data_IF_510676888147
#
_entry.id   IF_510676888147
#
_cell.length_a   1.000
_cell.length_b   1.000
_cell.length_c   1.000
_cell.angle_alpha   90.00
_cell.angle_beta   90.00
_cell.angle_gamma   90.00
#
_symmetry.space_group_name_H-M   'P 1'
#
loop_
_entity.id
_entity.type
_entity.pdbx_description
1 polymer ?
#
# COMPACT_ATOMS: atom_id res chain seq x y z
N UNK A 1 18.37 -16.41 37.33
CA UNK A 1 18.02 -15.09 37.45
C UNK A 1 19.04 -14.46 36.00
N UNK A 2 17.90 -12.90 35.65
CA UNK A 2 18.67 -12.21 34.62
C UNK A 2 17.81 -11.04 35.46
N UNK A 3 17.76 -10.54 36.15
CA UNK A 3 17.22 -8.81 36.07
C UNK A 3 18.03 -8.14 35.26
N UNK A 4 17.13 -7.66 34.43
CA UNK A 4 18.23 -5.99 34.35
C UNK A 4 16.91 -5.19 34.19
N UNK A 5 16.68 -4.51 35.43
CA UNK A 5 16.33 -3.22 35.74
C UNK A 5 17.48 -2.32 35.52
N UNK A 6 17.48 -1.81 33.70
CA UNK A 6 17.53 -0.63 33.55
C UNK A 6 16.99 0.51 33.96
N UNK A 7 17.22 1.04 35.39
CA UNK A 7 16.90 2.10 35.83
C UNK A 7 18.59 3.40 35.27
N UNK A 8 18.30 3.76 33.74
CA UNK A 8 19.26 4.77 33.37
C UNK A 8 18.25 6.33 34.64
N UNK A 9 18.94 6.89 35.45
CA UNK A 9 18.44 8.04 35.56
C UNK A 9 19.02 9.06 34.67
N UNK A 10 17.84 9.43 33.75
CA UNK A 10 18.10 10.15 32.85
C UNK A 10 17.47 11.44 33.13
N UNK A 11 18.04 12.64 33.25
CA UNK A 11 17.58 14.05 33.72
C UNK A 11 16.70 14.37 32.56
N UNK A 12 15.23 14.49 33.13
CA UNK A 12 14.44 14.81 31.83
C UNK A 12 14.20 16.49 32.01
N UNK A 13 14.11 16.87 30.88
CA UNK A 13 13.75 18.41 30.74
C UNK A 13 12.01 18.87 31.71
N UNK A 14 11.91 19.79 31.80
CA UNK A 14 10.54 20.12 32.51
C UNK A 14 9.49 19.59 31.30
N UNK A 15 9.63 20.19 30.27
CA UNK A 15 8.73 19.63 29.04
C UNK A 15 8.21 18.08 28.79
N UNK A 16 10.25 17.57 29.13
CA UNK A 16 9.88 16.02 28.84
C UNK A 16 8.92 15.42 30.09
N UNK A 17 9.03 16.37 31.59
CA UNK A 17 8.34 15.66 32.53
C UNK A 17 6.67 15.72 31.91
N UNK A 18 6.29 16.85 31.72
CA UNK A 18 5.43 17.31 31.49
C UNK A 18 4.33 16.15 30.87
N UNK A 19 5.29 15.83 29.15
CA UNK A 19 4.28 14.82 28.30
C UNK A 19 4.95 13.23 29.03
N UNK A 20 5.85 12.88 29.96
CA UNK A 20 6.13 11.71 30.34
C UNK A 20 4.45 11.35 31.45
N UNK A 21 4.24 12.70 32.54
CA UNK A 21 2.97 12.55 32.89
C UNK A 21 1.87 12.82 32.45
N UNK A 22 1.75 13.34 31.15
CA UNK A 22 0.57 13.64 30.41
C UNK A 22 0.23 11.90 30.20
N UNK A 23 1.42 11.25 29.25
CA UNK A 23 1.17 9.20 28.83
C UNK A 23 0.74 9.05 30.16
N UNK A 24 1.48 8.95 31.33
CA UNK A 24 0.64 8.40 32.95
C UNK A 24 -0.70 8.93 33.13
N UNK A 25 -0.93 9.80 33.36
CA UNK A 25 -2.19 10.44 33.63
C UNK A 25 -3.30 9.71 32.38
N UNK A 26 -2.88 8.94 31.02
CA UNK A 26 -3.92 8.37 30.33
C UNK A 26 -3.96 7.33 30.74
N UNK A 27 -2.60 6.75 31.10
CA UNK A 27 -2.21 5.00 31.32
C UNK A 27 -3.43 4.85 32.21
N UNK A 28 -3.14 5.85 33.46
CA UNK A 28 -4.18 5.71 34.94
C UNK A 28 -5.70 5.29 34.77
N UNK A 29 -6.18 6.80 33.64
CA UNK A 29 -7.38 6.25 33.10
C UNK A 29 -7.93 5.22 32.68
N UNK A 30 -7.27 4.68 31.46
CA UNK A 30 -7.25 3.65 30.65
C UNK A 30 -7.27 2.43 31.05
N UNK A 31 -6.70 2.44 32.83
CA UNK A 31 -5.56 0.94 33.32
C UNK A 31 -5.22 0.14 32.47
N UNK A 32 -4.72 0.69 31.13
CA UNK A 32 -3.34 0.17 30.39
C UNK A 32 -2.95 1.05 29.68
N UNK A 33 -1.64 0.57 28.59
CA UNK A 33 -0.56 1.13 28.04
C UNK A 33 -1.66 2.09 27.33
N UNK A 34 -0.64 3.70 27.15
CA UNK A 34 -1.48 4.41 26.37
C UNK A 34 -1.20 4.09 24.62
N UNK A 35 -2.22 4.02 23.59
CA UNK A 35 -1.75 3.86 22.36
C UNK A 35 -2.14 5.18 21.76
N UNK A 36 -0.84 5.55 20.68
CA UNK A 36 -0.95 6.69 20.12
C UNK A 36 -2.00 7.42 19.56
N UNK A 37 -2.98 6.69 19.02
CA UNK A 37 -4.24 6.86 18.44
C UNK A 37 -5.44 7.53 19.69
N UNK A 38 -5.13 6.51 20.59
CA UNK A 38 -6.22 7.34 21.99
C UNK A 38 -5.39 8.16 22.53
N UNK A 39 -4.40 8.39 23.18
CA UNK A 39 -3.62 9.40 23.79
C UNK A 39 -4.05 10.79 22.79
N UNK A 40 -3.61 10.95 21.62
CA UNK A 40 -4.27 12.17 20.22
C UNK A 40 -5.76 12.78 20.70
N UNK A 41 -6.60 12.11 21.05
CA UNK A 41 -8.20 12.65 21.20
C UNK A 41 -8.44 12.68 22.53
N UNK A 42 -7.33 12.48 23.57
CA UNK A 42 -7.29 12.88 25.22
C UNK A 42 -6.54 14.27 25.09
N UNK A 43 -5.69 14.18 24.33
CA UNK A 43 -4.70 15.42 24.21
C UNK A 43 -5.58 16.74 24.02
N UNK A 44 -6.46 16.75 22.93
CA UNK A 44 -7.32 18.02 22.68
C UNK A 44 -8.07 17.90 23.89
N UNK A 45 -8.73 17.05 24.17
CA UNK A 45 -9.96 17.54 25.06
C UNK A 45 -9.33 17.84 26.86
N UNK A 46 -8.02 17.74 26.75
CA UNK A 46 -7.42 17.80 28.17
C UNK A 46 -6.43 19.44 27.96
N UNK A 47 -5.85 19.62 26.62
CA UNK A 47 -4.82 20.64 26.63
C UNK A 47 -3.66 19.76 26.71
N UNK A 48 -3.60 18.54 26.22
CA UNK A 48 -1.92 18.27 26.48
C UNK A 48 -0.74 18.11 25.10
N UNK A 49 0.31 17.95 25.81
CA UNK A 49 1.14 18.13 24.58
C UNK A 49 0.69 17.04 23.33
N UNK A 50 1.14 17.32 22.06
CA UNK A 50 0.32 16.32 20.60
C UNK A 50 1.67 15.43 20.83
N UNK A 51 0.74 14.29 19.93
CA UNK A 51 1.92 13.48 19.91
C UNK A 51 3.04 13.68 19.01
N UNK A 52 2.81 14.59 18.24
CA UNK A 52 4.22 14.70 17.26
C UNK A 52 4.91 15.50 18.24
N UNK A 53 4.39 16.72 19.04
CA UNK A 53 5.74 17.28 19.79
C UNK A 53 6.60 16.13 20.93
N UNK A 54 5.85 15.21 21.82
CA UNK A 54 6.24 13.91 22.35
C UNK A 54 7.25 13.52 21.18
N UNK A 55 7.18 13.02 20.38
CA UNK A 55 7.83 12.56 19.49
C UNK A 55 9.00 13.05 19.03
N UNK A 56 8.89 14.81 18.80
CA UNK A 56 10.34 15.45 18.27
C UNK A 56 11.23 15.47 20.00
N UNK A 57 10.56 15.20 20.86
CA UNK A 57 11.37 15.31 22.05
C UNK A 57 12.14 14.11 22.06
N UNK A 58 11.22 13.04 22.40
CA UNK A 58 11.66 11.73 22.40
C UNK A 58 12.06 10.46 21.68
N UNK A 59 12.21 11.11 20.36
CA UNK A 59 12.68 10.96 18.98
C UNK A 59 11.22 9.94 18.73
N UNK A 60 10.88 8.74 19.52
CA UNK A 60 9.20 8.13 18.77
C UNK A 60 8.51 7.78 20.39
N UNK A 61 7.42 7.46 19.68
CA UNK A 61 6.78 7.16 21.08
C UNK A 61 6.88 6.00 21.45
N UNK A 62 6.99 4.69 21.43
CA UNK A 62 7.88 3.82 22.02
C UNK A 62 8.52 3.91 23.45
N UNK A 63 9.71 5.29 23.03
CA UNK A 63 10.74 5.71 23.33
C UNK A 63 9.54 6.63 24.87
N UNK A 64 9.12 7.58 24.46
CA UNK A 64 8.43 7.95 24.93
C UNK A 64 7.05 7.19 26.03
N UNK A 65 7.16 6.15 25.98
CA UNK A 65 6.29 5.22 26.55
C UNK A 65 7.44 4.98 27.90
N UNK A 66 8.56 4.25 27.38
CA UNK A 66 9.18 3.74 28.27
C UNK A 66 9.65 4.57 29.02
N UNK A 67 9.94 5.80 28.90
CA UNK A 67 10.24 7.02 29.40
C UNK A 67 9.03 7.33 31.02
N UNK A 68 7.98 7.04 30.28
CA UNK A 68 6.87 6.90 31.07
C UNK A 68 6.65 5.90 31.45
N UNK A 69 7.68 4.91 31.68
CA UNK A 69 7.66 3.78 32.93
C UNK A 69 6.45 2.36 32.26
N UNK A 70 6.21 2.39 30.92
CA UNK A 70 5.35 1.62 30.11
C UNK A 70 6.35 0.40 29.46
N UNK A 71 6.88 -0.79 30.05
CA UNK A 71 7.42 -1.31 29.09
C UNK A 71 7.10 -1.46 27.88
N UNK A 72 7.91 -1.73 26.44
CA UNK A 72 7.97 -1.83 25.50
C UNK A 72 8.92 -2.76 24.56
N UNK A 73 8.50 -3.98 24.60
CA UNK A 73 9.16 -4.76 23.83
C UNK A 73 9.23 -4.73 22.40
N UNK A 74 9.93 -4.52 21.63
CA UNK A 74 10.04 -3.84 20.22
C UNK A 74 9.80 -5.61 19.63
N UNK A 75 10.26 -6.17 20.06
CA UNK A 75 10.20 -7.86 20.03
C UNK A 75 8.54 -8.11 20.07
N UNK A 76 7.96 -7.69 20.89
CA UNK A 76 6.43 -8.23 21.28
C UNK A 76 5.84 -6.95 20.30
N UNK A 77 5.54 -7.08 19.13
CA UNK A 77 4.44 -6.40 18.86
C UNK A 77 3.29 -7.30 18.91
N UNK A 78 2.47 -7.45 19.67
CA UNK A 78 1.65 -8.73 19.73
C UNK A 78 0.54 -8.49 18.80
N UNK A 79 0.63 -9.46 18.31
CA UNK A 79 -0.28 -10.23 16.82
C UNK A 79 -1.68 -9.15 16.00
N UNK A 80 -1.06 -7.92 16.25
CA UNK A 80 -2.15 -6.35 15.66
C UNK A 80 -1.46 -6.57 13.91
N UNK A 81 -0.20 -7.33 13.31
CA UNK A 81 -0.06 -7.64 12.35
C UNK A 81 -0.76 -8.70 11.67
N UNK A 82 -1.51 -9.56 12.80
CA UNK A 82 -2.38 -10.95 12.50
C UNK A 82 -3.69 -10.66 12.76
N UNK A 83 -4.25 -9.48 12.48
CA UNK A 83 -5.89 -9.49 12.41
C UNK A 83 -6.09 -10.12 11.21
N UNK A 84 -6.83 -11.52 11.47
CA UNK A 84 -7.38 -11.63 9.82
C UNK A 84 -8.04 -11.03 9.27
N UNK A 85 -7.42 -11.03 7.75
CA UNK A 85 -7.63 -10.00 6.34
C UNK A 85 -8.83 -9.65 6.64
N UNK A 86 -9.24 -8.41 6.85
CA UNK A 86 -10.70 -7.77 6.89
C UNK A 86 -11.65 -8.33 5.86
N UNK A 87 -10.79 -8.60 4.08
CA UNK A 87 -12.28 -9.43 3.42
C UNK A 87 -10.87 -11.08 3.35
N UNK A 88 -11.73 -11.65 3.05
CA UNK A 88 -11.15 -13.44 2.53
C UNK A 88 -11.28 -12.89 0.97
N UNK A 89 -11.06 -13.72 0.68
CA UNK A 89 -10.73 -14.16 -1.46
C UNK A 89 -12.31 -13.85 -1.60
N UNK A 90 -13.50 -14.89 -0.86
CA UNK A 90 -14.39 -14.98 -1.03
C UNK A 90 -15.30 -13.81 -1.22
N UNK A 91 -15.23 -13.21 -0.18
CA UNK A 91 -15.89 -11.73 0.11
C UNK A 91 -15.56 -10.80 -1.29
N UNK A 92 -14.17 -10.79 -1.63
CA UNK A 92 -14.26 -9.95 -2.70
C UNK A 92 -14.96 -10.38 -3.72
N UNK A 93 -14.74 -11.65 -3.99
CA UNK A 93 -15.30 -12.20 -5.27
C UNK A 93 -16.53 -12.21 -5.22
N UNK A 94 -17.64 -12.70 -3.95
CA UNK A 94 -19.08 -11.86 -4.09
C UNK A 94 -19.52 -10.24 -4.35
N UNK A 95 -18.38 -10.06 -3.89
CA UNK A 95 -18.23 -8.30 -4.35
C UNK A 95 -18.30 -7.71 -5.47
N UNK A 96 -17.50 -8.94 -6.50
CA UNK A 96 -17.13 -8.42 -7.74
C UNK A 96 -18.66 -9.31 -8.60
N UNK A 97 -19.33 -10.27 -8.00
CA UNK A 97 -20.14 -10.57 -8.60
C UNK A 97 -21.93 -9.75 -8.33
N UNK A 98 -21.63 -8.87 -7.07
CA UNK A 98 -22.53 -7.73 -6.87
C UNK A 98 -22.76 -6.60 -7.93
N UNK A 99 -21.33 -6.33 -8.18
CA UNK A 99 -20.68 -5.57 -8.89
C UNK A 99 -21.60 -5.65 -10.50
N UNK A 100 -21.10 -7.63 -10.95
CA UNK A 100 -21.62 -7.56 -12.58
C UNK A 100 -22.96 -7.85 -12.38
N UNK A 101 -24.05 -7.86 -11.29
CA UNK A 101 -25.37 -7.88 -11.37
C UNK A 101 -25.82 -6.19 -11.08
N UNK A 102 -25.44 -5.41 -10.68
CA UNK A 102 -25.65 -3.97 -10.74
C UNK A 102 -25.33 -2.99 -11.68
N UNK A 103 -24.25 -3.11 -12.08
CA UNK A 103 -23.39 -2.14 -13.31
C UNK A 103 -22.74 -3.24 -14.78
N UNK A 104 -22.76 -4.63 -14.46
CA UNK A 104 -22.50 -5.37 -15.96
C UNK A 104 -20.99 -6.28 -15.48
N UNK A 105 -20.90 -6.80 -16.77
CA UNK A 105 -19.40 -7.90 -16.65
C UNK A 105 -18.11 -6.79 -16.59
N UNK A 106 -17.84 -6.00 -17.49
CA UNK A 106 -16.88 -5.09 -17.58
C UNK A 106 -16.50 -4.56 -16.55
N UNK A 107 -15.59 -4.14 -15.75
CA UNK A 107 -14.95 -3.93 -14.87
C UNK A 107 -14.16 -2.92 -15.34
N UNK A 108 -13.81 -1.48 -14.61
CA UNK A 108 -13.16 -0.53 -14.60
C UNK A 108 -12.73 -0.07 -13.08
N UNK A 109 -11.82 0.43 -12.53
CA UNK A 109 -11.29 0.55 -11.08
C UNK A 109 -12.29 1.88 -10.83
N UNK A 110 -11.98 2.71 -11.81
CA UNK A 110 -12.93 3.95 -11.58
C UNK A 110 -14.53 3.15 -11.76
N UNK A 111 -15.15 2.73 -12.29
CA UNK A 111 -16.34 2.15 -12.41
C UNK A 111 -16.34 1.99 -11.21
N UNK A 112 -15.75 0.71 -10.78
CA UNK A 112 -16.00 0.14 -9.11
C UNK A 112 -16.07 0.85 -8.22
N UNK A 113 -15.17 1.94 -7.87
CA UNK A 113 -14.99 3.05 -7.06
C UNK A 113 -16.00 3.75 -6.76
N UNK A 114 -16.58 4.18 -8.16
CA UNK A 114 -17.81 4.64 -8.01
C UNK A 114 -18.94 3.60 -7.35
N UNK A 115 -19.18 3.18 -8.12
CA UNK A 115 -20.25 1.81 -7.08
C UNK A 115 -20.45 1.41 -5.89
N UNK A 116 -18.85 1.34 -4.88
CA UNK A 116 -18.57 0.72 -4.00
C UNK A 116 -18.85 1.94 -2.98
N UNK A 117 -18.89 3.17 -3.19
CA UNK A 117 -19.50 4.41 -2.56
C UNK A 117 -21.00 4.31 -2.19
N UNK A 118 -22.24 3.69 -3.41
CA UNK A 118 -22.87 3.01 -2.81
C UNK A 118 -23.36 1.72 -2.41
N UNK A 119 -22.79 0.86 -2.11
CA UNK A 119 -22.50 -0.51 -1.80
C UNK A 119 -21.62 -0.28 0.29
N UNK A 120 -22.75 -0.39 0.83
CA UNK A 120 -22.26 -1.16 2.10
C UNK A 120 -21.10 -2.86 2.02
N UNK A 121 -19.99 -2.05 3.12
CA UNK A 121 -19.08 -3.43 2.81
C UNK A 121 -18.16 -3.54 1.58
N UNK A 122 -18.07 -2.96 0.20
CA UNK A 122 -17.32 -3.39 -0.73
C UNK A 122 -16.33 -3.03 -0.45
N UNK A 123 -15.49 -4.15 -1.29
CA UNK A 123 -13.68 -4.21 -0.43
C UNK A 123 -13.12 -3.03 -1.27
N UNK A 124 -11.78 -2.34 -0.63
CA UNK A 124 -11.01 -1.28 -1.67
C UNK A 124 -10.38 -1.80 -1.77
N UNK A 125 -9.90 -1.16 -3.43
CA UNK A 125 -8.68 -1.70 -3.97
C UNK A 125 -7.39 -2.05 -3.40
N UNK A 126 -6.99 -1.85 -2.20
CA UNK A 126 -6.02 -2.14 -1.62
C UNK A 126 -6.42 -3.66 -0.80
N UNK A 127 -7.30 -3.78 -0.20
CA UNK A 127 -7.73 -5.20 0.07
C UNK A 127 -8.06 -6.12 -1.38
N UNK A 128 -8.16 -5.75 -2.17
CA UNK A 128 -8.42 -6.81 -3.41
C UNK A 128 -6.84 -6.91 -3.77
N UNK A 129 -5.79 -5.82 -3.82
CA UNK A 129 -4.30 -6.50 -4.36
C UNK A 129 -4.09 -7.07 -3.10
N UNK A 130 -3.69 -6.49 -1.91
CA UNK A 130 -3.25 -7.69 -0.94
C UNK A 130 -3.76 -8.97 -0.77
N UNK A 131 -4.98 -9.34 -1.45
CA UNK A 131 -5.75 -10.71 -1.15
C UNK A 131 -5.23 -11.82 -2.87
N UNK A 132 -5.21 -10.87 -3.93
CA UNK A 132 -5.31 -11.34 -5.24
C UNK A 132 -3.55 -11.49 -5.78
N UNK A 133 -2.65 -10.00 -5.06
CA UNK A 133 -1.50 -10.00 -6.18
C UNK A 133 -1.52 -8.57 -7.06
N UNK A 134 -3.03 -8.35 -7.95
CA UNK A 134 -3.45 -7.87 -8.57
C UNK A 134 -5.02 -7.41 -8.55
N UNK A 135 -5.36 -6.12 -9.02
CA UNK A 135 -6.26 -5.89 -9.49
C UNK A 135 -6.73 -6.91 -10.81
N UNK A 136 -6.26 -7.15 -11.88
CA UNK A 136 -6.56 -8.19 -13.10
C UNK A 136 -6.97 -9.74 -12.52
N UNK A 137 -6.01 -9.76 -11.67
CA UNK A 137 -5.84 -11.36 -11.33
C UNK A 137 -7.07 -11.90 -10.25
N UNK A 138 -7.65 -10.62 -9.40
CA UNK A 138 -8.98 -10.38 -8.90
C UNK A 138 -10.53 -10.22 -9.91
N UNK A 139 -9.91 -9.87 -11.13
CA UNK A 139 -10.79 -9.61 -12.05
C UNK A 139 -11.24 -10.96 -12.34
N UNK A 140 -9.67 -11.22 -13.19
CA UNK A 140 -10.03 -13.17 -13.92
C UNK A 140 -10.50 -13.83 -12.97
N UNK A 141 -9.98 -13.90 -11.70
CA UNK A 141 -10.79 -14.88 -10.80
C UNK A 141 -12.28 -14.52 -10.59
N UNK A 142 -12.98 -13.68 -10.73
CA UNK A 142 -14.04 -13.56 -10.46
C UNK A 142 -14.81 -13.83 -11.98
N UNK A 143 -14.20 -13.51 -12.98
CA UNK A 143 -14.72 -14.30 -14.68
C UNK A 143 -15.28 -12.71 -14.83
N UNK A 144 -14.45 -11.44 -14.83
CA UNK A 144 -15.12 -10.14 -15.23
C UNK A 144 -13.95 -9.58 -16.21
N UNK A 145 -14.59 -9.11 -16.93
CA UNK A 145 -13.83 -8.02 -17.95
C UNK A 145 -13.27 -6.98 -17.10
N UNK A 146 -11.70 -7.01 -16.74
CA UNK A 146 -11.38 -5.66 -16.73
C UNK A 146 -11.19 -4.96 -17.59
N UNK A 147 -11.58 -3.70 -17.92
CA UNK A 147 -11.49 -2.84 -19.16
C UNK A 147 -10.56 -2.71 -19.89
N UNK A 148 -9.55 -2.49 -19.08
CA UNK A 148 -8.13 -1.63 -19.07
C UNK A 148 -7.33 -2.15 -18.18
N UNK A 149 -6.18 -3.15 -18.17
CA UNK A 149 -5.33 -3.44 -17.20
C UNK A 149 -4.45 -4.34 -17.76
N UNK A 150 -3.51 -3.94 -18.98
CA UNK A 150 -2.65 -4.60 -19.46
C UNK A 150 -1.65 -5.11 -17.77
N UNK A 151 -1.25 -6.32 -17.97
CA UNK A 151 -0.14 -6.53 -16.99
C UNK A 151 0.91 -6.20 -17.44
N UNK A 152 1.86 -6.51 -16.89
CA UNK A 152 3.55 -5.82 -16.99
C UNK A 152 3.90 -6.48 -18.04
N UNK A 153 3.48 -7.90 -18.18
CA UNK A 153 3.51 -8.92 -19.17
C UNK A 153 3.14 -8.63 -20.59
N UNK A 154 2.24 -7.97 -20.49
CA UNK A 154 1.11 -7.81 -22.25
C UNK A 154 1.91 -6.89 -22.68
N UNK A 155 2.39 -5.54 -21.44
CA UNK A 155 2.87 -4.14 -22.05
C UNK A 155 4.35 -4.86 -22.40
N UNK A 156 5.16 -5.89 -21.62
CA UNK A 156 6.52 -5.88 -21.94
C UNK A 156 6.15 -6.49 -23.77
N UNK A 157 5.27 -7.77 -23.63
CA UNK A 157 5.74 -8.12 -24.98
C UNK A 157 4.59 -7.36 -26.47
N UNK A 158 4.05 -6.18 -25.86
CA UNK A 158 3.71 -5.41 -26.84
C UNK A 158 4.57 -4.25 -27.29
N UNK A 159 5.50 -4.05 -26.50
CA UNK A 159 6.66 -2.91 -26.54
C UNK A 159 7.72 -3.89 -27.28
N UNK A 160 7.77 -4.95 -27.11
CA UNK A 160 9.16 -5.89 -27.84
C UNK A 160 8.64 -6.37 -29.08
N UNK A 161 7.33 -6.81 -29.43
CA UNK A 161 6.97 -7.06 -31.18
C UNK A 161 6.72 -5.51 -31.69
N UNK A 162 6.67 -4.57 -31.32
CA UNK A 162 6.77 -2.84 -31.78
C UNK A 162 8.46 -2.83 -32.17
N UNK A 163 9.23 -2.89 -30.95
CA UNK A 163 10.53 -2.66 -31.45
C UNK A 163 11.07 -3.73 -32.36
N UNK A 164 10.42 -5.24 -32.78
CA UNK A 164 11.17 -6.12 -33.43
C UNK A 164 10.31 -5.41 -34.82
N UNK A 165 9.11 -5.38 -34.70
CA UNK A 165 8.63 -4.67 -36.30
C UNK A 165 8.93 -3.06 -36.81
N UNK A 166 9.00 -2.06 -35.86
CA UNK A 166 9.74 -1.14 -36.34
C UNK A 166 11.21 -0.44 -35.97
N UNK A 167 11.82 -1.19 -35.40
CA UNK A 167 13.37 -1.10 -35.06
C UNK A 167 13.60 -0.86 -33.76
N UNK A 168 14.95 -0.60 -33.58
CA UNK A 168 15.47 -0.29 -32.38
C UNK A 168 15.40 1.33 -32.07
N UNK A 169 15.29 2.06 -33.19
CA UNK A 169 14.77 3.41 -32.88
C UNK A 169 13.36 3.47 -32.57
N UNK A 170 12.18 3.28 -31.98
CA UNK A 170 10.91 3.38 -32.01
C UNK A 170 10.62 4.38 -30.91
N UNK A 171 10.06 5.42 -31.60
CA UNK A 171 10.05 6.55 -30.69
C UNK A 171 8.67 6.47 -30.12
N UNK A 172 8.29 7.50 -29.30
CA UNK A 172 7.16 7.75 -28.77
C UNK A 172 5.88 7.54 -29.51
N UNK A 173 6.35 8.99 -30.63
CA UNK A 173 5.33 8.87 -31.72
C UNK A 173 4.95 7.63 -32.98
N UNK A 174 6.18 6.78 -32.60
CA UNK A 174 6.11 5.68 -34.11
C UNK A 174 5.18 4.30 -32.86
N UNK A 175 5.34 4.58 -31.94
CA UNK A 175 4.90 3.01 -30.94
C UNK A 175 2.96 3.65 -30.79
N UNK A 176 2.93 4.90 -30.74
CA UNK A 176 1.40 4.96 -30.42
C UNK A 176 1.00 4.86 -32.38
N UNK A 177 1.52 5.34 -33.07
CA UNK A 177 0.81 5.04 -34.44
C UNK A 177 0.38 3.42 -34.82
N UNK A 178 1.91 2.64 -34.43
CA UNK A 178 1.83 1.07 -34.45
C UNK A 178 0.31 0.40 -33.36
N UNK A 179 0.63 1.43 -32.57
CA UNK A 179 -0.28 0.59 -31.82
C UNK A 179 -1.71 1.56 -32.30
N UNK A 180 -2.28 1.66 -32.64
CA UNK A 180 -3.34 2.22 -32.94
C UNK A 180 -3.63 1.49 -34.22
N UNK A 181 -2.98 1.18 -35.06
CA UNK A 181 -2.86 0.20 -36.48
C UNK A 181 -3.01 -1.11 -35.68
N UNK A 182 -2.09 -1.83 -34.57
CA UNK A 182 -2.16 -3.33 -34.22
C UNK A 182 -3.53 -3.47 -33.12
N UNK A 183 -4.11 -2.40 -33.01
CA UNK A 183 -4.95 -2.46 -31.67
C UNK A 183 -3.89 -3.29 -30.50
N UNK A 184 -2.92 -2.68 -30.65
CA UNK A 184 -2.78 -3.21 -28.94
C UNK A 184 -2.13 -1.58 -27.79
N UNK A 185 -1.52 -2.29 -26.68
CA UNK A 185 -1.41 -1.28 -25.37
C UNK A 185 -1.70 0.58 -26.11
N UNK A 186 -1.82 0.87 -25.20
CA UNK A 186 -1.55 2.78 -25.22
C UNK A 186 -0.16 3.67 -24.82
N UNK A 187 0.57 4.32 -25.15
CA UNK A 187 1.46 4.76 -25.10
C UNK A 187 1.56 5.01 -23.45
N UNK A 188 0.00 5.69 -23.11
CA UNK A 188 -0.43 5.63 -21.73
C UNK A 188 -0.41 4.97 -20.77
N UNK A 189 -0.89 3.84 -21.11
CA UNK A 189 -0.75 2.45 -20.56
C UNK A 189 0.21 1.84 -20.12
N UNK A 190 1.75 2.37 -21.12
CA UNK A 190 2.93 2.14 -20.84
C UNK A 190 3.56 3.01 -19.65
N UNK A 191 3.37 3.93 -19.67
CA UNK A 191 3.91 5.15 -18.99
C UNK A 191 3.50 5.34 -17.57
N UNK A 192 1.91 4.68 -17.23
CA UNK A 192 1.35 4.53 -15.86
C UNK A 192 1.65 2.99 -15.14
N UNK A 193 2.64 2.11 -16.25
CA UNK A 193 3.47 1.24 -15.70
C UNK A 193 4.63 1.42 -15.08
N UNK A 194 5.81 2.16 -16.52
CA UNK A 194 6.98 1.83 -16.29
C UNK A 194 7.73 3.56 -15.43
N UNK A 195 6.55 4.18 -15.46
CA UNK A 195 7.05 5.71 -15.13
C UNK A 195 7.48 6.80 -16.30
N UNK A 196 8.26 6.18 -17.19
CA UNK A 196 8.65 6.79 -18.27
C UNK A 196 8.89 5.90 -19.29
N UNK A 197 8.92 6.22 -20.55
CA UNK A 197 9.16 6.22 -22.06
C UNK A 197 10.76 5.62 -21.91
N UNK A 198 11.80 6.20 -21.22
CA UNK A 198 12.94 5.55 -21.56
C UNK A 198 13.03 4.17 -20.76
N UNK A 199 12.49 4.54 -19.57
CA UNK A 199 12.45 3.66 -18.62
C UNK A 199 11.64 2.25 -18.92
N UNK A 200 10.59 2.32 -20.00
CA UNK A 200 9.70 1.22 -21.06
C UNK A 200 11.00 0.62 -21.60
N UNK A 201 11.32 1.46 -22.72
CA UNK A 201 11.98 0.79 -23.60
C UNK A 201 12.94 0.54 -22.75
N UNK A 202 14.10 0.91 -21.76
CA UNK A 202 15.77 0.53 -21.17
C UNK A 202 15.29 -1.10 -20.54
N UNK A 203 13.93 -0.82 -20.01
CA UNK A 203 13.73 -2.36 -19.37
C UNK A 203 13.47 -3.88 -20.56
N UNK A 204 13.32 -3.58 -21.88
CA UNK A 204 12.58 -4.66 -22.58
C UNK A 204 13.37 -4.84 -23.42
N UNK A 205 14.82 -3.82 -23.47
CA UNK A 205 16.14 -3.91 -23.93
C UNK A 205 16.71 -4.56 -23.07
N UNK A 206 16.74 -4.36 -21.81
CA UNK A 206 17.73 -5.40 -20.87
C UNK A 206 17.05 -6.73 -21.20
N UNK A 207 15.95 -7.06 -21.05
CA UNK A 207 15.52 -8.51 -20.80
C UNK A 207 15.35 -9.04 -22.34
N UNK A 208 15.70 -8.56 -23.69
CA UNK A 208 16.19 -8.85 -24.73
C UNK A 208 17.36 -9.34 -24.90
N UNK A 209 18.46 -8.46 -23.80
CA UNK A 209 19.17 -8.52 -23.97
C UNK A 209 19.79 -10.37 -22.99
N UNK A 210 19.22 -10.16 -22.11
CA UNK A 210 19.51 -11.33 -21.09
C UNK A 210 19.02 -12.69 -21.84
N UNK A 211 17.63 -12.73 -22.38
CA UNK A 211 17.45 -13.64 -23.27
C UNK A 211 18.65 -13.69 -24.30
N UNK A 212 18.84 -13.52 -24.75
CA UNK A 212 19.95 -13.80 -26.20
C UNK A 212 21.28 -14.39 -25.57
N UNK A 213 21.48 -14.00 -24.16
CA UNK A 213 22.64 -14.54 -23.41
C UNK A 213 22.15 -15.48 -23.25
N UNK A 214 21.12 -16.35 -22.71
CA UNK A 214 20.84 -17.70 -22.19
C UNK A 214 20.64 -19.11 -23.46
N UNK A 215 20.49 -18.06 -24.68
CA UNK A 215 19.90 -19.13 -25.62
C UNK A 215 21.43 -19.18 -26.28
N UNK A 216 22.66 -18.59 -26.10
CA UNK A 216 23.97 -19.55 -26.54
C UNK A 216 24.31 -19.92 -25.25
#
# INVERSE_FOLDING_TARGET
>A
MKQRVLTSQQAWTEEQLEMIQAIQALGELIQDRPRRTIYRRYAIEHGWPQPETIIRQFGSWPEALSAAGYEWHIDQQPEELERAPKYTKDEILKSFHRYAQDVGSTITLKKYQIWRKSVHHAPSHYHIVKMFGSWHDACTAAGLEASVTYSKAELAASLRQAIEEVGFSLSFEAYREWAKRNNKPSTKALLHRYGSWSAAIHAIESEIRISKQQAQ
#
